data_IF_761726305445
#
_entry.id   IF_761726305445
#
_cell.length_a   1.000
_cell.length_b   1.000
_cell.length_c   1.000
_cell.angle_alpha   90.00
_cell.angle_beta   90.00
_cell.angle_gamma   90.00
#
_symmetry.space_group_name_H-M   'P 1'
#
loop_
_entity.id
_entity.type
_entity.pdbx_description
1 polymer ?
#
# COMPACT_ATOMS: atom_id res chain seq x y z
N UNK A 1 -7.17 -10.49 -14.98
CA UNK A 1 -8.29 -9.43 -14.78
C UNK A 1 -9.35 -10.07 -16.00
N UNK A 2 -10.30 -9.54 -15.86
CA UNK A 2 -11.58 -9.27 -17.00
C UNK A 2 -12.31 -8.49 -16.69
N UNK A 3 -12.63 -7.21 -17.91
CA UNK A 3 -12.69 -5.83 -17.58
C UNK A 3 -14.40 -6.20 -18.20
N UNK A 4 -14.97 -5.62 -17.22
CA UNK A 4 -16.34 -5.63 -17.93
C UNK A 4 -16.54 -4.22 -18.62
N UNK A 5 -17.30 -4.33 -19.83
CA UNK A 5 -17.45 -2.87 -20.16
C UNK A 5 -18.52 -3.49 -21.20
N UNK A 6 -19.82 -2.31 -21.53
CA UNK A 6 -20.85 -2.24 -22.44
C UNK A 6 -20.18 -2.65 -23.86
N UNK A 7 -21.14 -3.27 -24.82
CA UNK A 7 -20.42 -3.22 -26.06
C UNK A 7 -19.64 -2.02 -27.30
N UNK A 8 -20.05 -1.13 -26.32
CA UNK A 8 -19.57 0.56 -27.03
C UNK A 8 -18.10 0.66 -26.67
N UNK A 9 -17.87 0.52 -25.39
CA UNK A 9 -16.81 0.46 -24.54
C UNK A 9 -15.77 -0.41 -24.59
N UNK A 10 -15.75 -1.56 -24.59
CA UNK A 10 -15.39 -2.71 -25.24
C UNK A 10 -14.57 -2.59 -26.59
N UNK A 11 -15.28 -1.88 -27.54
CA UNK A 11 -15.03 -1.43 -29.15
C UNK A 11 -13.63 -0.28 -28.81
N UNK A 12 -13.97 0.75 -27.66
CA UNK A 12 -12.92 1.75 -27.28
C UNK A 12 -11.87 0.94 -26.87
N UNK A 13 -11.78 0.30 -25.88
CA UNK A 13 -11.01 0.04 -25.06
C UNK A 13 -9.74 -1.17 -25.86
N UNK A 14 -10.85 -1.98 -26.87
CA UNK A 14 -9.45 -2.66 -27.90
C UNK A 14 -8.84 -2.21 -28.44
N UNK A 15 -9.14 -0.52 -28.40
CA UNK A 15 -8.19 0.49 -29.71
C UNK A 15 -7.02 0.70 -28.67
N UNK A 16 -7.30 0.80 -27.32
CA UNK A 16 -5.93 1.44 -26.72
C UNK A 16 -5.07 0.02 -25.91
N UNK A 17 -5.49 -1.00 -25.92
CA UNK A 17 -4.81 -2.23 -25.04
C UNK A 17 -4.38 -3.72 -26.13
N UNK A 18 -3.94 -3.15 -27.26
CA UNK A 18 -3.78 -4.25 -28.36
C UNK A 18 -2.66 -5.38 -27.84
N UNK A 19 -1.71 -4.82 -27.20
CA UNK A 19 -0.23 -5.62 -27.13
C UNK A 19 0.20 -5.61 -25.69
N UNK A 20 -1.06 -5.81 -24.55
CA UNK A 20 -0.05 -6.14 -23.25
C UNK A 20 -0.16 -7.29 -22.97
N UNK A 21 0.88 -7.94 -22.30
CA UNK A 21 1.22 -9.48 -21.77
C UNK A 21 0.14 -9.95 -21.08
N UNK A 22 -1.07 -8.71 -20.34
CA UNK A 22 -2.11 -9.49 -20.14
C UNK A 22 -2.88 -9.16 -21.25
N UNK A 23 -4.20 -9.77 -21.74
CA UNK A 23 -5.04 -9.71 -22.68
C UNK A 23 -6.43 -9.45 -21.65
N UNK A 24 -6.99 -8.68 -21.40
CA UNK A 24 -8.28 -7.84 -20.92
C UNK A 24 -9.20 -8.84 -21.66
N UNK A 25 -9.97 -10.00 -20.77
CA UNK A 25 -11.08 -11.05 -21.18
C UNK A 25 -12.33 -9.44 -21.10
N UNK A 26 -13.30 -9.13 -22.29
CA UNK A 26 -14.35 -8.72 -22.46
C UNK A 26 -15.46 -9.54 -22.05
N UNK A 27 -16.38 -9.04 -21.28
CA UNK A 27 -17.65 -10.21 -21.23
C UNK A 27 -18.99 -9.13 -21.35
N UNK A 28 -20.01 -9.09 -21.80
CA UNK A 28 -20.91 -8.62 -21.19
C UNK A 28 -22.23 -8.80 -20.31
N UNK A 29 -22.02 -7.81 -19.83
CA UNK A 29 -22.58 -7.59 -18.31
C UNK A 29 -24.01 -7.95 -18.36
N UNK A 30 -24.99 -8.32 -19.09
CA UNK A 30 -26.30 -8.89 -19.31
C UNK A 30 -26.31 -10.47 -19.37
N UNK A 31 -25.19 -11.35 -19.62
CA UNK A 31 -25.08 -12.25 -20.04
C UNK A 31 -24.84 -12.87 -18.75
N UNK A 32 -24.32 -12.17 -17.21
CA UNK A 32 -23.62 -12.37 -15.45
C UNK A 32 -24.36 -12.70 -14.97
N UNK A 33 -24.51 -14.10 -14.40
CA UNK A 33 -25.44 -14.49 -13.40
C UNK A 33 -24.54 -14.77 -12.10
N UNK A 34 -23.34 -14.53 -11.85
CA UNK A 34 -22.54 -14.72 -10.68
C UNK A 34 -20.88 -14.03 -11.14
N UNK A 35 -20.53 -13.53 -10.02
CA UNK A 35 -19.40 -12.44 -10.47
C UNK A 35 -18.10 -12.88 -9.33
N UNK A 36 -17.14 -14.39 -10.26
CA UNK A 36 -16.06 -14.62 -9.49
C UNK A 36 -15.33 -12.95 -9.25
N UNK A 37 -14.09 -13.40 -8.22
CA UNK A 37 -13.42 -12.64 -7.95
C UNK A 37 -12.19 -11.64 -8.75
N UNK A 38 -12.15 -12.10 -9.78
CA UNK A 38 -11.11 -11.76 -10.94
C UNK A 38 -12.10 -11.00 -12.11
N UNK A 39 -12.98 -10.36 -11.50
CA UNK A 39 -13.28 -9.44 -12.52
C UNK A 39 -13.45 -8.04 -12.00
N UNK A 40 -13.18 -6.73 -12.95
CA UNK A 40 -13.20 -5.47 -12.68
C UNK A 40 -14.60 -4.80 -13.76
N UNK A 41 -15.56 -3.61 -12.71
CA UNK A 41 -16.41 -3.01 -14.29
C UNK A 41 -16.32 -1.73 -14.31
N UNK A 42 -15.64 -1.62 -15.84
CA UNK A 42 -15.94 0.09 -16.44
C UNK A 42 -17.32 0.71 -16.30
N UNK A 43 -17.80 1.84 -15.26
CA UNK A 43 -18.96 2.05 -15.24
C UNK A 43 -18.93 3.42 -15.72
N UNK A 44 -20.06 3.63 -16.37
CA UNK A 44 -20.54 5.02 -17.37
C UNK A 44 -21.55 5.90 -16.91
N UNK A 45 -22.45 5.03 -15.65
CA UNK A 45 -23.55 5.56 -15.22
C UNK A 45 -24.08 4.38 -13.74
N UNK A 46 -25.18 5.65 -13.39
CA UNK A 46 -25.40 4.75 -11.66
C UNK A 46 -26.39 3.80 -12.42
N UNK A 47 -27.01 3.21 -12.97
CA UNK A 47 -27.61 2.07 -13.15
C UNK A 47 -26.95 0.91 -13.86
N UNK A 48 -25.76 1.09 -14.66
CA UNK A 48 -24.39 0.01 -14.45
C UNK A 48 -23.73 -0.18 -13.03
N UNK A 49 -23.53 0.91 -12.29
CA UNK A 49 -23.11 0.84 -10.77
C UNK A 49 -23.54 -0.29 -9.89
N UNK A 50 -25.34 0.10 -10.00
CA UNK A 50 -26.22 -0.56 -9.09
C UNK A 50 -26.33 -2.66 -9.52
N UNK A 51 -25.91 -2.49 -11.11
CA UNK A 51 -25.96 -4.09 -11.13
C UNK A 51 -24.44 -4.20 -10.77
N UNK A 52 -23.46 -3.98 -11.20
CA UNK A 52 -22.11 -4.36 -10.38
C UNK A 52 -22.72 -4.49 -9.36
N UNK A 53 -22.60 -3.37 -8.10
CA UNK A 53 -22.74 -4.14 -6.79
C UNK A 53 -23.67 -5.17 -6.61
N UNK A 54 -24.89 -5.28 -7.43
CA UNK A 54 -25.67 -6.36 -7.09
C UNK A 54 -25.21 -7.74 -7.10
N UNK A 55 -23.64 -7.75 -8.12
CA UNK A 55 -23.38 -9.05 -8.50
C UNK A 55 -21.78 -8.90 -7.29
N UNK A 56 -21.49 -8.03 -7.05
CA UNK A 56 -20.82 -8.04 -6.09
C UNK A 56 -19.22 -7.74 -6.91
N UNK A 57 -18.55 -7.04 -7.76
CA UNK A 57 -17.98 -6.64 -8.94
C UNK A 57 -17.44 -5.74 -8.54
N UNK A 58 -15.90 -5.41 -8.10
CA UNK A 58 -15.37 -4.10 -8.23
C UNK A 58 -15.54 -3.31 -9.43
N UNK A 59 -15.58 -2.14 -9.05
CA UNK A 59 -16.25 -1.11 -10.34
C UNK A 59 -15.46 0.20 -10.30
N UNK A 60 -14.74 0.92 -11.37
CA UNK A 60 -14.49 2.22 -11.44
C UNK A 60 -15.35 3.60 -12.53
N UNK A 61 -15.11 4.32 -12.43
CA UNK A 61 -15.99 5.37 -12.80
C UNK A 61 -15.90 6.76 -12.85
N UNK A 62 -16.11 7.47 -13.84
CA UNK A 62 -16.32 9.09 -13.46
C UNK A 62 -16.89 9.15 -11.80
N UNK A 63 -16.78 10.31 -11.71
CA UNK A 63 -17.36 10.95 -10.69
C UNK A 63 -18.73 10.90 -10.25
N UNK A 64 -19.73 11.32 -11.63
CA UNK A 64 -20.96 11.14 -11.66
C UNK A 64 -21.46 9.51 -11.48
N UNK A 65 -21.12 8.64 -11.37
CA UNK A 65 -21.79 7.16 -11.52
C UNK A 65 -21.75 6.96 -9.87
N UNK A 66 -21.48 7.42 -8.79
CA UNK A 66 -21.37 7.31 -7.75
C UNK A 66 -20.13 5.88 -7.17
N UNK A 67 -19.21 5.58 -7.97
CA UNK A 67 -18.39 4.39 -7.93
C UNK A 67 -17.16 5.25 -6.27
N UNK A 68 -16.71 3.93 -5.67
CA UNK A 68 -16.19 4.12 -4.90
C UNK A 68 -14.73 4.74 -5.16
N UNK A 69 -14.09 4.07 -6.28
CA UNK A 69 -13.62 4.47 -7.11
C UNK A 69 -13.83 5.78 -8.09
N UNK A 70 -13.28 7.44 -8.31
CA UNK A 70 -13.40 7.71 -9.14
C UNK A 70 -12.41 8.22 -10.24
N UNK A 71 -12.09 8.31 -10.78
CA UNK A 71 -11.24 9.01 -12.31
C UNK A 71 -11.83 10.05 -12.89
N UNK A 72 -10.77 10.56 -13.15
CA UNK A 72 -10.75 11.82 -13.52
C UNK A 72 -11.22 11.76 -15.89
N UNK A 73 -10.59 11.02 -15.76
CA UNK A 73 -10.68 10.60 -17.06
C UNK A 73 -10.26 8.63 -17.74
N UNK A 74 -11.11 8.06 -18.11
CA UNK A 74 -10.92 7.14 -18.64
C UNK A 74 -9.85 6.80 -19.44
N UNK A 75 -9.29 7.77 -20.01
CA UNK A 75 -8.17 7.80 -20.98
C UNK A 75 -6.71 7.15 -19.93
N UNK A 76 -6.62 7.42 -18.39
CA UNK A 76 -5.50 7.88 -17.44
C UNK A 76 -5.70 6.47 -16.59
N UNK A 77 -6.83 5.43 -17.29
CA UNK A 77 -6.88 3.79 -16.74
C UNK A 77 -5.67 3.19 -17.13
N UNK A 78 -4.82 2.77 -16.39
CA UNK A 78 -4.02 1.66 -16.93
C UNK A 78 -4.28 0.19 -16.07
N UNK A 79 -3.79 -1.05 -16.54
CA UNK A 79 -3.74 -2.47 -16.39
C UNK A 79 -3.26 -2.46 -14.87
N UNK A 80 -2.42 -1.79 -14.17
CA UNK A 80 -2.05 -1.79 -13.08
C UNK A 80 -3.08 -1.45 -11.86
N UNK A 81 -3.83 0.05 -11.78
CA UNK A 81 -4.36 0.63 -11.49
C UNK A 81 -5.89 0.20 -11.27
N UNK A 82 -6.42 -0.81 -12.63
CA UNK A 82 -7.84 -1.67 -12.20
C UNK A 82 -7.49 -2.74 -11.54
N UNK A 83 -6.20 -3.35 -11.67
CA UNK A 83 -5.76 -4.80 -11.02
C UNK A 83 -5.85 -4.47 -9.47
N UNK A 84 -5.46 -2.80 -9.04
CA UNK A 84 -5.07 -2.73 -7.53
C UNK A 84 -6.63 -2.39 -7.13
N UNK A 85 -7.28 -1.72 -7.75
CA UNK A 85 -8.57 -1.36 -7.30
C UNK A 85 -9.83 -2.55 -6.73
N UNK A 86 -9.05 -3.60 -8.16
CA UNK A 86 -9.82 -5.28 -7.82
C UNK A 86 -9.08 -5.69 -6.76
N UNK A 87 -7.97 -6.04 -6.56
CA UNK A 87 -7.38 -6.51 -5.49
C UNK A 87 -8.01 -6.06 -4.35
N UNK A 88 -7.57 -4.67 -3.58
CA UNK A 88 -8.79 -3.99 -2.61
C UNK A 88 -9.99 -4.57 -2.42
N UNK A 89 -10.96 -4.21 -3.45
CA UNK A 89 -12.05 -4.36 -3.41
C UNK A 89 -12.44 -6.41 -3.07
N UNK A 90 -11.76 -6.60 -3.50
CA UNK A 90 -11.54 -8.53 -2.78
C UNK A 90 -10.75 -8.56 -2.15
N UNK A 91 -10.45 -7.57 -0.82
CA UNK A 91 -9.35 -8.25 0.26
C UNK A 91 -8.23 -8.67 0.08
N UNK A 92 -7.63 -9.20 -1.31
CA UNK A 92 -6.64 -9.14 -1.87
C UNK A 92 -5.29 -8.32 -1.57
N UNK A 93 -4.05 -8.13 -0.99
CA UNK A 93 -3.38 -7.40 -0.55
C UNK A 93 -2.64 -6.86 -2.00
N UNK A 94 -2.32 -5.56 -1.99
CA UNK A 94 -1.72 -4.92 -3.29
C UNK A 94 -0.01 -5.64 -2.90
N UNK A 95 0.79 -5.61 -3.85
CA UNK A 95 2.14 -5.94 -3.57
C UNK A 95 2.57 -4.28 -4.31
N UNK A 96 3.09 -3.25 -3.14
CA UNK A 96 3.75 -2.49 -3.03
C UNK A 96 5.47 -2.37 -4.02
N UNK A 97 5.77 -3.71 -3.61
CA UNK A 97 7.12 -3.95 -4.41
C UNK A 97 7.94 -4.99 -3.85
N UNK A 98 9.24 -5.56 -4.49
CA UNK A 98 10.18 -6.31 -4.00
C UNK A 98 11.28 -5.27 -3.99
N UNK A 99 12.57 -6.13 -2.90
CA UNK A 99 13.87 -5.78 -3.11
C UNK A 99 14.87 -7.01 -2.90
N UNK A 100 16.13 -7.22 -2.90
CA UNK A 100 16.52 -8.77 -2.57
C UNK A 100 15.86 -9.35 -2.47
N UNK A 101 15.96 -9.08 -1.02
CA UNK A 101 15.26 -10.50 0.09
C UNK A 101 13.69 -10.03 0.65
N UNK A 102 13.18 -8.95 0.04
CA UNK A 102 12.37 -8.96 1.00
C UNK A 102 10.75 -8.63 -0.23
N UNK A 103 9.64 -9.10 0.37
CA UNK A 103 8.21 -8.58 -0.86
C UNK A 103 7.81 -7.19 0.41
N UNK A 104 7.42 -6.20 -0.07
CA UNK A 104 6.47 -5.42 0.80
C UNK A 104 5.11 -5.02 0.03
N UNK A 105 3.85 -5.53 1.12
CA UNK A 105 2.43 -6.05 0.43
C UNK A 105 1.89 -5.00 1.91
N UNK A 106 0.47 -4.27 0.97
CA UNK A 106 -0.25 -4.35 1.83
C UNK A 106 -0.65 -5.21 2.83
N UNK A 107 -1.28 -5.08 4.21
CA UNK A 107 -1.63 -6.11 4.97
C UNK A 107 -3.12 -6.53 4.78
N UNK A 108 -3.05 -8.02 4.91
CA UNK A 108 -4.05 -8.56 4.74
C UNK A 108 -4.85 -9.23 6.63
N UNK A 109 -6.35 -9.57 6.69
CA UNK A 109 -6.42 -9.34 8.56
C UNK A 109 -5.87 -11.32 8.06
N UNK A 110 -5.93 -11.64 7.25
CA UNK A 110 -4.98 -12.73 7.96
C UNK A 110 -3.72 -13.38 8.23
N UNK A 111 -2.95 -11.59 7.74
CA UNK A 111 -1.91 -11.77 8.19
C UNK A 111 -1.72 -11.81 10.17
N UNK A 112 -2.70 -11.06 10.90
CA UNK A 112 -3.19 -10.94 12.03
C UNK A 112 -2.35 -11.67 13.27
N UNK A 113 -2.17 -12.82 12.86
CA UNK A 113 -1.53 -13.99 13.74
C UNK A 113 -0.11 -14.01 13.79
N UNK A 114 0.22 -13.57 12.39
CA UNK A 114 1.71 -13.39 12.62
C UNK A 114 2.46 -12.00 12.45
N UNK A 115 1.44 -10.93 12.61
CA UNK A 115 1.99 -10.01 13.22
C UNK A 115 1.88 -10.03 14.88
N UNK A 116 0.93 -10.33 15.30
CA UNK A 116 0.65 -10.59 17.04
C UNK A 116 2.19 -11.19 17.37
N UNK A 117 2.75 -13.00 16.57
CA UNK A 117 4.17 -12.94 16.41
C UNK A 117 4.94 -12.83 16.61
N UNK A 118 5.29 -11.41 15.33
CA UNK A 118 6.14 -10.07 14.92
C UNK A 118 6.29 -9.68 16.63
N UNK A 119 5.05 -8.68 17.11
CA UNK A 119 5.14 -7.70 18.13
C UNK A 119 5.71 -8.97 19.54
N UNK A 120 5.71 -9.69 19.52
CA UNK A 120 5.24 -10.60 20.73
C UNK A 120 6.86 -10.79 20.99
N UNK A 121 8.06 -10.46 19.72
CA UNK A 121 9.32 -10.79 20.04
C UNK A 121 10.27 -9.80 20.91
N UNK A 122 10.90 -10.17 21.81
CA UNK A 122 11.83 -9.37 22.48
C UNK A 122 12.21 -7.98 21.92
N UNK A 123 12.03 -7.03 22.55
CA UNK A 123 12.64 -6.04 22.26
C UNK A 123 11.89 -5.42 20.95
N UNK A 124 10.90 -5.73 20.46
CA UNK A 124 9.84 -4.91 19.54
C UNK A 124 9.04 -3.91 19.63
N UNK A 125 8.64 -4.00 20.68
CA UNK A 125 8.06 -3.09 21.59
C UNK A 125 8.75 -1.78 22.68
N UNK A 126 9.98 -1.96 22.59
CA UNK A 126 11.01 -1.06 23.18
C UNK A 126 10.88 0.01 22.92
N UNK A 127 10.21 0.96 21.63
CA UNK A 127 10.68 2.04 20.93
C UNK A 127 9.34 2.41 19.72
N UNK A 128 8.37 0.95 19.81
CA UNK A 128 7.31 1.11 19.10
C UNK A 128 6.10 1.10 19.90
N UNK A 129 4.86 1.47 19.53
CA UNK A 129 3.56 1.57 20.70
C UNK A 129 3.00 -0.43 20.20
N UNK A 130 2.91 -0.83 20.97
CA UNK A 130 2.08 -2.43 21.32
C UNK A 130 1.02 -2.28 19.85
N UNK A 131 0.08 -3.71 19.89
CA UNK A 131 -0.59 -3.53 18.99
C UNK A 131 -1.81 -3.42 20.29
N UNK A 132 -3.08 -3.05 19.76
CA UNK A 132 -4.11 -3.56 20.79
C UNK A 132 -4.26 -5.14 20.99
N UNK A 133 -5.32 -5.24 22.19
CA UNK A 133 -6.20 -6.44 21.86
C UNK A 133 -6.69 -7.09 20.81
N UNK A 134 -6.57 -8.47 20.30
CA UNK A 134 -6.90 -8.55 19.44
C UNK A 134 -7.92 -8.12 18.30
N UNK A 135 -9.46 -8.42 19.32
CA UNK A 135 -10.75 -7.49 18.29
C UNK A 135 -10.60 -6.16 18.30
N UNK A 136 -10.03 -5.29 19.26
CA UNK A 136 -9.73 -3.99 18.90
C UNK A 136 -8.96 -3.91 17.77
N UNK A 137 -7.35 -4.39 17.62
CA UNK A 137 -6.56 -4.20 16.44
C UNK A 137 -7.62 -4.99 14.70
N UNK A 138 -8.59 -5.62 15.19
CA UNK A 138 -8.95 -6.66 14.33
C UNK A 138 -9.82 -5.00 13.47
N UNK A 139 -10.90 -4.55 14.45
CA UNK A 139 -11.62 -3.30 13.55
C UNK A 139 -10.75 -2.44 12.91
N UNK A 140 -9.60 -2.29 13.93
CA UNK A 140 -8.49 -0.72 13.33
C UNK A 140 -7.79 -1.42 11.64
N UNK A 141 -7.36 -2.27 11.92
CA UNK A 141 -6.40 -2.89 10.68
C UNK A 141 -7.76 -3.27 9.39
N UNK A 142 -9.21 -3.39 9.68
CA UNK A 142 -9.89 -3.37 8.78
C UNK A 142 -10.02 -2.17 8.33
N UNK A 143 -10.59 -1.00 9.21
CA UNK A 143 -10.45 0.35 9.12
C UNK A 143 -9.52 1.24 7.97
N UNK A 144 -8.33 0.78 8.83
CA UNK A 144 -6.81 1.10 8.26
C UNK A 144 -6.85 0.19 6.12
N UNK A 145 -7.50 -0.80 6.29
CA UNK A 145 -7.33 -1.59 5.02
C UNK A 145 -8.47 -0.50 3.94
N UNK A 146 -9.12 -0.10 4.60
CA UNK A 146 -10.80 0.61 3.51
C UNK A 146 -10.54 1.73 3.57
N UNK A 147 -9.68 2.53 4.66
CA UNK A 147 -9.64 4.13 4.50
C UNK A 147 -7.97 4.62 4.24
N UNK A 148 -6.95 3.83 4.29
CA UNK A 148 -5.94 4.71 4.46
C UNK A 148 -5.27 3.64 3.10
N UNK A 149 -5.24 2.69 2.06
CA UNK A 149 -4.42 2.04 1.29
C UNK A 149 -5.70 2.63 -0.07
N UNK A 150 -6.65 2.72 0.10
CA UNK A 150 -7.73 3.04 -1.24
C UNK A 150 -7.66 4.70 -1.14
N UNK A 151 -7.32 5.51 -0.18
CA UNK A 151 -7.32 6.66 -0.64
C UNK A 151 -5.73 7.32 -0.45
N UNK A 152 -4.76 6.97 0.09
CA UNK A 152 -3.82 7.75 0.34
C UNK A 152 -2.84 6.69 -0.89
N UNK A 153 -3.05 5.71 -1.35
CA UNK A 153 -1.95 4.50 -2.27
C UNK A 153 -0.50 4.63 -1.49
N UNK A 154 -0.72 4.79 -0.22
CA UNK A 154 0.68 4.51 0.80
C UNK A 154 -0.04 4.42 1.84
N UNK A 155 1.12 3.49 3.09
CA UNK A 155 0.45 3.70 4.44
C UNK A 155 1.79 2.86 5.44
N UNK A 156 1.28 2.32 6.10
CA UNK A 156 2.49 1.14 6.51
C UNK A 156 2.10 -0.27 6.16
N UNK A 157 3.29 -0.73 5.63
CA UNK A 157 2.92 -1.81 4.54
C UNK A 157 3.60 -3.39 5.78
N UNK A 158 3.62 -4.90 5.49
CA UNK A 158 4.06 -5.92 5.74
C UNK A 158 5.18 -6.39 4.88
N UNK A 159 6.23 -6.32 5.63
CA UNK A 159 7.42 -7.07 4.88
C UNK A 159 7.72 -8.55 5.01
N UNK A 160 8.19 -9.04 4.02
CA UNK A 160 7.85 -10.12 4.06
C UNK A 160 9.58 -11.20 3.39
N UNK A 161 10.15 -12.12 3.97
CA UNK A 161 11.16 -12.69 3.74
C UNK A 161 10.73 -13.21 2.45
N UNK A 162 11.52 -12.98 0.89
CA UNK A 162 11.43 -13.61 0.00
C UNK A 162 11.85 -15.02 -0.41
N UNK A 163 12.83 -15.41 0.69
CA UNK A 163 13.01 -16.80 0.81
C UNK A 163 12.70 -17.67 1.53
N UNK A 164 11.75 -16.98 2.41
CA UNK A 164 10.90 -18.22 3.48
C UNK A 164 9.30 -17.88 3.53
N UNK A 165 8.74 -16.85 2.58
CA UNK A 165 7.57 -16.20 2.60
C UNK A 165 7.30 -15.79 3.82
N UNK A 166 8.23 -15.66 5.24
CA UNK A 166 7.27 -15.28 6.48
C UNK A 166 7.34 -13.95 6.64
N UNK A 167 6.29 -13.27 7.60
CA UNK A 167 6.73 -11.89 7.83
C UNK A 167 7.76 -11.58 8.82
N UNK A 168 8.64 -10.90 8.45
CA UNK A 168 9.31 -10.32 8.75
C UNK A 168 9.42 -8.66 9.38
N UNK A 169 8.92 -8.15 9.18
CA UNK A 169 8.67 -6.69 9.58
C UNK A 169 7.44 -5.47 8.94
N UNK A 170 7.30 -4.63 9.75
CA UNK A 170 6.21 -3.50 9.07
C UNK A 170 7.07 -2.42 8.70
N UNK A 171 7.07 -1.61 7.60
CA UNK A 171 7.16 -0.03 7.45
C UNK A 171 6.31 0.25 6.45
N UNK A 172 6.68 1.53 6.05
CA UNK A 172 5.84 2.48 5.19
C UNK A 172 5.44 3.70 5.87
N UNK A 173 4.65 4.35 5.58
CA UNK A 173 4.64 6.03 5.29
C UNK A 173 3.47 5.78 5.95
N UNK A 174 3.54 7.06 7.27
CA UNK A 174 2.12 7.63 7.98
C UNK A 174 2.00 8.83 7.32
N UNK A 175 1.26 9.64 6.73
CA UNK A 175 1.50 11.48 5.91
C UNK A 175 3.04 11.68 5.44
N UNK A 176 3.70 11.91 6.01
CA UNK A 176 5.14 12.42 5.48
C UNK A 176 6.17 11.31 6.33
N UNK A 177 5.47 11.13 7.39
CA UNK A 177 6.69 10.16 8.80
C UNK A 177 7.08 8.52 8.10
N UNK A 178 8.22 8.25 8.24
CA UNK A 178 8.60 7.08 7.43
C UNK A 178 8.67 6.24 8.88
N UNK A 179 8.22 5.22 9.30
CA UNK A 179 7.92 4.03 9.92
C UNK A 179 8.77 2.86 9.78
N UNK A 180 9.16 1.87 10.82
CA UNK A 180 9.69 0.53 10.29
C UNK A 180 10.05 -0.30 11.39
N UNK A 181 10.07 -1.22 11.38
CA UNK A 181 10.23 -2.23 12.85
C UNK A 181 10.77 -3.59 11.83
N UNK A 182 11.83 -4.17 11.99
CA UNK A 182 12.14 -5.67 11.05
C UNK A 182 12.57 -6.54 12.92
N UNK A 183 12.26 -8.05 12.49
CA UNK A 183 12.23 -8.97 13.35
C UNK A 183 13.80 -8.66 13.92
N UNK A 184 14.05 -9.06 15.46
CA UNK A 184 15.15 -8.93 15.94
C UNK A 184 16.65 -9.86 15.85
N UNK A 185 15.82 -11.17 15.42
CA UNK A 185 16.92 -12.45 14.91
C UNK A 185 17.55 -11.71 13.22
N UNK A 186 17.27 -10.65 12.63
CA UNK A 186 17.28 -9.92 11.48
C UNK A 186 17.85 -8.62 11.45
N UNK A 187 18.09 -8.23 12.90
CA UNK A 187 18.95 -7.35 13.00
C UNK A 187 20.60 -7.08 12.57
N UNK A 188 20.92 -6.07 12.37
CA UNK A 188 22.52 -5.51 11.98
C UNK A 188 22.89 -5.83 10.36
N UNK A 189 21.88 -7.15 9.74
CA UNK A 189 21.89 -7.44 8.37
C UNK A 189 21.80 -6.65 7.09
N UNK A 190 21.16 -6.03 7.55
CA UNK A 190 20.57 -4.62 6.62
C UNK A 190 19.76 -4.55 6.23
N UNK A 191 18.51 -5.56 6.85
CA UNK A 191 17.23 -5.74 6.13
C UNK A 191 16.31 -3.92 6.35
N UNK A 192 16.63 -3.47 7.28
CA UNK A 192 15.75 -2.52 7.66
C UNK A 192 16.83 -0.90 6.66
N UNK A 193 17.92 -0.81 5.98
CA UNK A 193 18.56 -0.43 5.43
C UNK A 193 17.82 -0.70 4.06
N UNK A 194 17.63 -2.24 3.09
CA UNK A 194 17.09 -2.17 2.08
C UNK A 194 15.23 -1.74 1.96
N UNK A 195 14.28 -2.13 2.99
CA UNK A 195 13.11 -1.66 2.83
C UNK A 195 13.23 -0.19 3.44
N UNK A 196 13.86 0.31 4.13
CA UNK A 196 13.66 1.83 3.74
C UNK A 196 13.98 2.67 2.72
N UNK A 197 15.14 1.97 2.26
CA UNK A 197 15.58 2.43 0.76
C UNK A 197 14.41 2.59 -0.61
N UNK A 198 13.74 1.22 0.02
CA UNK A 198 12.97 1.50 -1.06
C UNK A 198 11.92 2.03 -0.76
N UNK A 199 11.03 2.60 0.30
CA UNK A 199 10.24 2.99 0.71
C UNK A 199 10.43 4.38 0.52
N UNK A 200 11.73 5.14 0.74
CA UNK A 200 12.42 6.25 0.16
C UNK A 200 12.18 6.79 -1.25
N UNK A 201 12.38 5.76 -1.77
CA UNK A 201 12.20 5.89 -3.39
C UNK A 201 10.76 5.81 -3.79
N UNK A 202 10.20 5.28 -3.45
CA UNK A 202 8.67 4.59 -3.45
C UNK A 202 7.68 6.28 -3.09
N UNK A 203 8.13 6.62 -2.34
CA UNK A 203 7.65 8.25 -1.79
C UNK A 203 8.14 9.57 -2.82
N UNK A 204 9.08 9.29 -3.16
CA UNK A 204 9.82 10.36 -4.42
C UNK A 204 9.12 10.30 -5.45
N UNK A 205 8.18 8.71 -6.03
CA UNK A 205 7.68 8.38 -7.37
C UNK A 205 6.34 8.86 -7.18
N UNK A 206 5.80 8.76 -6.15
CA UNK A 206 3.95 7.88 -5.44
C UNK A 206 3.67 8.57 -4.87
N UNK A 207 4.20 9.92 -4.36
CA UNK A 207 3.46 10.94 -3.46
C UNK A 207 4.53 12.71 -3.85
N UNK A 208 3.39 13.37 -3.34
CA UNK A 208 3.65 14.78 -3.82
C UNK A 208 4.76 15.26 -2.20
N UNK A 209 5.15 14.29 -1.55
CA UNK A 209 6.11 14.88 -0.53
C UNK A 209 7.29 15.11 -0.90
N UNK A 210 7.90 16.48 -0.79
CA UNK A 210 9.21 17.31 -0.64
C UNK A 210 10.01 16.40 0.01
N UNK A 211 9.67 16.59 1.42
CA UNK A 211 10.46 15.71 2.59
C UNK A 211 10.00 14.62 3.32
N UNK A 212 10.83 13.56 3.74
CA UNK A 212 10.30 12.77 4.85
C UNK A 212 10.93 12.78 6.05
N UNK A 213 10.22 12.56 7.27
CA UNK A 213 10.49 13.03 8.53
C UNK A 213 10.40 11.40 9.46
N UNK A 214 11.06 11.25 10.68
CA UNK A 214 11.44 10.15 11.28
C UNK A 214 11.15 10.57 12.47
N UNK A 215 10.28 10.33 13.80
CA UNK A 215 10.48 9.90 15.10
C UNK A 215 11.09 9.50 15.78
N UNK A 216 12.30 9.22 16.34
CA UNK A 216 13.26 8.55 17.15
C UNK A 216 13.68 9.05 18.13
N UNK A 217 13.21 7.74 19.29
CA UNK A 217 13.70 7.96 20.39
C UNK A 217 15.43 7.74 20.92
N UNK A 218 15.93 8.55 20.68
CA UNK A 218 17.72 8.96 20.65
C UNK A 218 18.34 7.65 21.66
N UNK A 219 17.31 6.60 22.57
CA UNK A 219 17.97 5.61 23.16
C UNK A 219 18.05 4.50 22.27
N UNK A 220 17.14 4.86 20.64
CA UNK A 220 17.84 3.58 20.16
C UNK A 220 18.71 3.88 18.86
N UNK A 221 19.37 3.54 19.53
CA UNK A 221 20.82 3.80 19.27
C UNK A 221 20.85 3.17 17.67
N UNK A 222 19.84 2.07 17.19
CA UNK A 222 20.00 1.31 16.17
C UNK A 222 19.17 1.95 14.77
N UNK A 223 18.08 2.99 15.34
CA UNK A 223 17.50 3.53 14.31
C UNK A 223 18.09 4.93 14.25
N UNK A 224 18.32 6.10 15.05
CA UNK A 224 19.48 7.05 15.36
C UNK A 224 20.20 6.51 13.79
N UNK A 225 21.69 6.08 13.87
CA UNK A 225 22.51 5.30 12.94
C UNK A 225 22.00 4.69 11.60
N UNK A 226 20.87 4.33 11.54
CA UNK A 226 20.07 3.86 10.28
C UNK A 226 19.50 5.25 9.63
N UNK A 227 18.84 6.10 10.17
CA UNK A 227 18.41 7.36 9.73
C UNK A 227 18.99 8.32 8.97
N UNK A 228 20.75 8.36 9.65
CA UNK A 228 21.76 8.95 9.59
C UNK A 228 22.35 8.56 8.40
N UNK A 229 22.15 7.32 8.21
CA UNK A 229 22.80 6.28 6.98
C UNK A 229 21.89 6.03 5.82
N UNK A 230 20.91 6.81 5.98
CA UNK A 230 19.91 6.85 5.08
C UNK A 230 19.92 8.04 4.60
N UNK A 231 20.66 9.08 4.75
CA UNK A 231 20.54 10.70 5.22
C UNK A 231 19.49 11.82 5.66
N UNK A 232 19.17 11.01 6.47
CA UNK A 232 18.03 12.16 7.53
C UNK A 232 19.21 12.63 8.48
N UNK A 233 18.76 13.95 8.39
CA UNK A 233 19.33 15.31 9.91
C UNK A 233 18.74 15.24 10.90
N UNK A 234 19.31 15.34 11.62
CA UNK A 234 18.30 15.56 13.14
C UNK A 234 18.27 17.13 12.82
N UNK A 235 17.00 17.21 13.36
CA UNK A 235 15.88 18.44 12.91
C UNK A 235 16.41 20.05 14.12
N UNK A 236 17.29 18.70 15.00
CA UNK A 236 16.86 19.86 16.63
C UNK A 236 15.47 19.60 17.42
N UNK A 237 14.97 19.29 16.79
CA UNK A 237 13.51 19.00 17.33
C UNK A 237 13.18 18.06 18.25
N UNK A 238 12.08 17.91 18.88
CA UNK A 238 11.53 17.06 19.68
C UNK A 238 10.07 16.59 20.14
N UNK A 239 9.63 15.81 19.85
CA UNK A 239 8.59 15.57 20.49
C UNK A 239 8.20 15.31 21.67
N UNK A 240 7.08 16.34 22.20
CA UNK A 240 7.54 16.20 23.52
C UNK A 240 6.47 15.29 24.16
N UNK A 241 5.75 15.13 23.32
CA UNK A 241 4.21 14.14 23.80
C UNK A 241 4.88 12.32 24.30
N UNK A 242 6.35 12.31 23.35
CA UNK A 242 6.74 11.03 22.83
C UNK A 242 8.28 10.94 23.64
N UNK A 243 9.02 11.84 24.15
CA UNK A 243 10.31 12.34 24.09
C UNK A 243 10.88 11.80 22.68
N UNK A 244 10.79 12.30 21.46
CA UNK A 244 11.60 11.54 20.39
C UNK A 244 12.01 13.07 19.37
N UNK A 245 12.97 12.33 19.13
CA UNK A 245 14.27 13.44 18.20
C UNK A 245 13.71 13.23 16.96
N UNK A 246 13.11 14.20 16.65
CA UNK A 246 12.48 14.48 14.92
C UNK A 246 13.99 14.58 13.45
N UNK A 247 14.17 13.61 12.40
CA UNK A 247 15.10 13.34 11.67
C UNK A 247 14.03 13.87 10.36
N UNK A 248 14.79 14.66 9.79
CA UNK A 248 14.31 14.92 8.33
C UNK A 248 15.25 14.71 7.13
N UNK A 249 14.47 14.90 5.92
CA UNK A 249 15.42 13.97 4.96
C UNK A 249 14.52 15.21 3.44
N UNK A 250 15.14 15.60 2.73
CA UNK A 250 14.26 16.17 1.39
C UNK A 250 14.46 14.96 0.63
N UNK A 251 13.46 14.53 -0.18
CA UNK A 251 13.38 13.75 -1.06
C UNK A 251 13.30 13.91 -2.81
N UNK A 252 13.22 15.54 -3.07
CA UNK A 252 13.37 15.38 -4.50
C UNK A 252 14.24 16.31 -4.46
N UNK A 253 14.58 17.24 -4.43
CA UNK A 253 16.02 17.71 -4.39
C UNK A 253 17.38 16.59 -4.58
N UNK A 254 17.48 16.09 -5.50
CA UNK A 254 18.77 15.58 -5.99
C UNK A 254 19.16 16.43 -7.47
N UNK A 255 18.88 17.57 -7.83
CA UNK A 255 18.89 18.33 -8.99
C UNK A 255 20.28 19.37 -8.27
N UNK A 256 21.29 18.92 -7.55
CA UNK A 256 22.44 19.89 -8.12
C UNK A 256 23.39 19.48 -8.83
N UNK A 257 23.25 20.56 -9.93
CA UNK A 257 24.04 20.82 -11.37
C UNK A 257 25.61 20.16 -10.54
#
# INVERSE_FOLDING_TARGET
>A
MIIIIDEASAKLASFYYHDEIFKPQWKCAVEMTSAPANYIWIVSNRQQKQIADSLGIASVGEPQCGTHYAVESLAELDIEYLERVRRRYNHIPWDIGETDRCLIRELSLSDLPALYELYDKPGMTDFVEPLYDYETELEYQKAYIENMYGFYEYGMWLVFSRETGKLIGRAGLEHDELGYMIAPELWNQGYATEVCRFIIDYARKNTDFEELYCRIDERNTASVRLAKKLGFTNSGNVDDDINASIYRKNIKNNEKH
#
